data_IF_618943195278
#
_entry.id   IF_618943195278
#
_cell.length_a   1.000
_cell.length_b   1.000
_cell.length_c   1.000
_cell.angle_alpha   90.00
_cell.angle_beta   90.00
_cell.angle_gamma   90.00
#
_symmetry.space_group_name_H-M   'P 1'
#
loop_
_entity.id
_entity.type
_entity.pdbx_description
1 polymer ?
#
# COMPACT_ATOMS: atom_id res chain seq x y z
N UNK A 1 -23.50 18.72 15.14
CA UNK A 1 -22.96 17.82 15.99
C UNK A 1 -21.54 17.30 15.14
N UNK A 2 -20.05 17.55 15.57
CA UNK A 2 -19.51 17.50 14.81
C UNK A 2 -18.64 16.03 14.30
N UNK A 3 -18.11 15.74 12.94
CA UNK A 3 -17.56 15.04 12.72
C UNK A 3 -16.13 15.15 12.91
N UNK A 4 -15.97 13.77 14.41
CA UNK A 4 -14.79 13.77 14.89
C UNK A 4 -13.98 13.11 13.68
N UNK A 5 -12.72 12.96 12.82
CA UNK A 5 -12.45 11.90 12.10
C UNK A 5 -12.56 10.67 13.16
N UNK A 6 -13.06 9.35 12.28
CA UNK A 6 -12.99 8.27 13.06
C UNK A 6 -11.26 7.25 13.07
N UNK A 7 -11.19 8.07 11.74
CA UNK A 7 -9.27 7.52 11.91
C UNK A 7 -8.10 8.76 11.31
N UNK A 8 -7.54 8.86 11.71
CA UNK A 8 -6.34 10.08 11.66
C UNK A 8 -5.24 9.82 11.17
N UNK A 9 -4.72 10.55 10.11
CA UNK A 9 -3.53 10.17 9.67
C UNK A 9 -2.24 10.33 10.55
N UNK A 10 -1.09 9.87 10.59
CA UNK A 10 -0.05 10.18 11.52
C UNK A 10 0.87 10.20 10.98
N UNK A 11 1.23 9.50 9.95
CA UNK A 11 1.98 10.00 9.06
C UNK A 11 1.98 9.25 7.39
N UNK A 12 2.52 10.26 6.68
CA UNK A 12 3.06 9.60 5.44
C UNK A 12 4.60 9.82 4.80
N UNK A 13 4.90 8.54 3.95
CA UNK A 13 6.16 8.74 3.35
C UNK A 13 6.23 8.01 2.14
N UNK A 14 7.08 8.30 1.14
CA UNK A 14 7.41 7.89 -0.25
C UNK A 14 8.44 6.20 0.30
N UNK A 15 8.26 5.35 -0.42
CA UNK A 15 9.27 3.81 -0.47
C UNK A 15 9.37 3.80 -1.56
N UNK A 16 10.49 4.41 -2.03
CA UNK A 16 11.99 3.57 -3.54
C UNK A 16 12.12 2.10 -3.02
N UNK A 17 12.41 1.52 -4.23
CA UNK A 17 13.30 0.82 -4.03
C UNK A 17 14.49 0.66 -3.56
N UNK A 18 14.81 -0.23 -2.94
CA UNK A 18 16.34 -0.43 -2.21
C UNK A 18 17.38 -0.74 -3.37
N UNK A 19 16.66 -1.60 -4.71
CA UNK A 19 17.59 -1.04 -5.61
C UNK A 19 17.05 -0.90 -6.60
N UNK A 20 17.78 -0.57 -7.42
CA UNK A 20 17.76 0.73 -9.20
C UNK A 20 16.96 -0.67 -9.77
N UNK A 21 16.00 -0.12 -11.00
CA UNK A 21 15.20 -0.51 -11.61
C UNK A 21 16.16 -1.27 -12.45
N UNK A 22 16.06 -2.15 -13.09
CA UNK A 22 16.42 -2.86 -13.63
C UNK A 22 16.50 -2.78 -15.66
N UNK A 23 15.34 -2.10 -15.39
CA UNK A 23 14.90 -1.60 -16.67
C UNK A 23 14.04 -0.25 -16.57
N UNK A 24 14.02 0.70 -17.71
CA UNK A 24 13.39 2.12 -17.30
C UNK A 24 12.18 2.17 -17.79
N UNK A 25 11.34 1.51 -19.11
CA UNK A 25 10.60 1.20 -19.06
C UNK A 25 9.94 -0.26 -19.96
N UNK A 26 8.49 -0.20 -19.45
CA UNK A 26 7.63 -1.30 -20.11
C UNK A 26 6.97 -0.90 -20.39
N UNK A 27 6.49 -1.52 -21.85
CA UNK A 27 5.07 -1.90 -22.58
C UNK A 27 4.00 -2.38 -21.45
N UNK A 28 2.74 -1.93 -21.55
CA UNK A 28 1.89 -2.63 -21.05
C UNK A 28 0.90 -3.26 -22.24
N UNK A 29 0.89 -4.63 -22.26
CA UNK A 29 0.40 -5.20 -23.47
C UNK A 29 -1.43 -5.06 -23.70
N UNK A 30 -1.59 -4.79 -24.56
CA UNK A 30 -3.21 -4.37 -25.01
C UNK A 30 -3.94 -5.11 -24.15
N UNK A 31 -3.92 -6.42 -24.03
CA UNK A 31 -4.49 -7.43 -23.40
C UNK A 31 -4.91 -6.78 -21.94
N UNK A 32 -3.86 -6.63 -21.08
CA UNK A 32 -4.22 -6.31 -19.49
C UNK A 32 -4.34 -4.79 -19.73
N UNK A 33 -5.02 -3.65 -20.81
CA UNK A 33 -5.29 -2.27 -20.58
C UNK A 33 -6.62 -2.18 -19.74
N UNK A 34 -7.77 -3.24 -19.57
CA UNK A 34 -8.60 -3.33 -18.89
C UNK A 34 -8.29 -3.32 -17.24
N UNK A 35 -7.15 -3.99 -17.14
CA UNK A 35 -6.81 -3.52 -15.82
C UNK A 35 -6.48 -2.11 -14.95
N UNK A 36 -5.78 -1.63 -15.97
CA UNK A 36 -5.45 -0.39 -15.82
C UNK A 36 -6.62 0.51 -15.93
N UNK A 37 -7.83 0.28 -16.23
CA UNK A 37 -8.95 1.49 -16.55
C UNK A 37 -10.06 1.26 -15.46
N UNK A 38 -10.09 0.42 -14.51
CA UNK A 38 -11.48 -0.05 -14.04
C UNK A 38 -10.71 0.72 -12.75
N UNK A 39 -9.82 1.38 -12.78
CA UNK A 39 -9.90 1.94 -11.20
C UNK A 39 -9.15 1.59 -9.92
N UNK A 40 -8.56 1.61 -9.32
CA UNK A 40 -7.55 1.28 -8.49
C UNK A 40 -7.78 0.52 -7.75
N UNK A 41 -7.27 -1.32 -7.79
CA UNK A 41 -7.85 -2.08 -6.83
C UNK A 41 -7.58 -1.94 -5.30
N UNK A 42 -8.85 -2.17 -4.26
CA UNK A 42 -8.42 -1.75 -3.43
C UNK A 42 -8.68 -2.86 -2.25
N UNK A 43 -7.56 -3.47 -1.68
CA UNK A 43 -8.18 -4.47 -0.68
C UNK A 43 -6.90 -4.40 0.12
N UNK A 44 -7.65 -4.82 1.18
CA UNK A 44 -7.13 -4.79 2.86
C UNK A 44 -6.84 -6.30 3.40
N UNK A 45 -6.12 -6.27 4.90
CA UNK A 45 -5.87 -7.15 5.39
C UNK A 45 -5.76 -7.10 7.02
N UNK A 46 -6.71 -7.97 7.65
CA UNK A 46 -7.36 -7.69 9.15
C UNK A 46 -6.24 -8.52 10.13
N UNK A 47 -4.86 -8.02 10.44
CA UNK A 47 -4.02 -8.61 11.57
C UNK A 47 -4.91 -8.56 13.02
N UNK A 48 -4.56 -9.69 13.86
CA UNK A 48 -4.68 -9.07 15.21
C UNK A 48 -3.40 -8.65 15.47
N UNK A 49 -3.75 -7.64 16.61
CA UNK A 49 -2.75 -7.02 17.22
C UNK A 49 -1.53 -7.67 17.59
N UNK A 50 -0.39 -7.45 17.87
CA UNK A 50 1.01 -8.30 18.26
C UNK A 50 0.48 -8.18 20.06
N UNK A 51 1.05 -9.20 20.59
CA UNK A 51 0.66 -9.69 21.73
C UNK A 51 1.96 -8.92 22.34
N UNK A 52 1.63 -8.06 23.27
CA UNK A 52 1.87 -7.39 24.32
C UNK A 52 2.79 -7.60 25.69
N UNK A 53 2.97 -9.31 25.82
CA UNK A 53 3.87 -10.43 26.09
C UNK A 53 5.23 -10.31 25.19
N UNK A 54 6.52 -9.26 26.14
CA UNK A 54 7.86 -9.65 25.63
C UNK A 54 7.92 -10.86 24.96
N UNK A 55 7.84 -12.17 25.28
CA UNK A 55 7.99 -13.55 25.47
C UNK A 55 7.67 -14.83 24.43
N UNK A 56 6.06 -13.71 24.04
CA UNK A 56 5.41 -13.86 22.92
C UNK A 56 6.10 -14.07 20.91
N UNK A 57 6.26 -15.18 20.76
CA UNK A 57 6.84 -14.84 19.18
C UNK A 57 6.16 -13.94 18.53
N UNK A 58 5.46 -13.20 18.93
CA UNK A 58 4.92 -12.26 17.82
C UNK A 58 4.61 -11.07 18.78
N UNK A 59 5.69 -10.53 20.11
CA UNK A 59 5.87 -9.54 20.47
C UNK A 59 6.64 -8.79 19.66
N UNK A 60 5.75 -7.59 19.31
CA UNK A 60 6.46 -6.58 18.57
C UNK A 60 6.62 -5.26 19.34
N UNK A 61 8.34 -5.70 19.36
CA UNK A 61 8.56 -4.80 20.75
C UNK A 61 8.39 -2.63 20.43
N UNK A 62 7.33 -2.53 19.39
CA UNK A 62 6.91 -1.16 19.54
C UNK A 62 6.07 -1.36 17.96
N UNK A 63 4.61 -0.55 18.15
CA UNK A 63 3.91 -0.37 16.63
C UNK A 63 5.50 0.69 15.70
N UNK A 64 6.23 0.96 16.15
CA UNK A 64 7.80 1.93 15.41
C UNK A 64 8.06 0.39 14.95
N UNK A 65 8.68 -0.49 15.60
CA UNK A 65 9.27 -1.51 15.24
C UNK A 65 8.51 -2.34 13.91
N UNK A 66 7.36 -2.36 14.14
CA UNK A 66 5.94 -2.85 12.64
C UNK A 66 6.25 -1.71 11.28
N UNK A 67 6.25 -0.65 11.52
CA UNK A 67 6.64 0.64 10.74
C UNK A 67 7.64 0.44 10.36
N UNK A 68 8.69 0.20 10.61
CA UNK A 68 10.63 0.31 10.26
C UNK A 68 10.49 -1.41 9.49
N UNK A 69 9.97 -2.52 10.10
CA UNK A 69 10.14 -4.10 9.07
C UNK A 69 8.98 -3.52 7.96
N UNK A 70 7.59 -3.02 7.86
CA UNK A 70 7.02 -3.10 6.74
C UNK A 70 7.70 -2.00 5.63
N UNK A 71 8.03 -1.26 6.12
CA UNK A 71 8.86 -0.32 4.72
C UNK A 71 10.27 -0.86 4.49
N UNK A 72 11.08 -1.27 5.30
CA UNK A 72 12.09 -1.95 4.47
C UNK A 72 11.78 -3.27 4.26
N UNK A 73 10.63 -4.35 4.42
CA UNK A 73 10.17 -5.25 2.98
C UNK A 73 9.97 -4.74 2.17
N UNK A 74 8.72 -3.80 2.23
CA UNK A 74 8.48 -3.27 0.74
C UNK A 74 9.60 -2.51 -0.31
N UNK A 75 10.79 -1.66 0.72
CA UNK A 75 11.29 -1.18 -0.15
C UNK A 75 12.43 -2.94 -0.69
N UNK A 76 12.62 -3.32 -0.02
CA UNK A 76 13.16 -4.71 -0.49
C UNK A 76 12.65 -5.11 -1.94
N UNK A 77 11.04 -5.84 -1.21
CA UNK A 77 9.92 -5.82 -2.58
C UNK A 77 10.02 -5.19 -3.21
N UNK A 78 9.74 -3.93 -3.71
CA UNK A 78 10.33 -2.93 -5.23
C UNK A 78 11.34 -3.25 -5.62
N UNK A 79 12.38 -3.64 -4.81
CA UNK A 79 13.66 -4.41 -6.21
C UNK A 79 13.30 -5.23 -7.06
N UNK A 80 12.22 -6.33 -6.62
CA UNK A 80 12.32 -7.28 -7.64
C UNK A 80 10.58 -6.59 -8.13
N UNK A 81 10.31 -5.74 -7.47
CA UNK A 81 8.56 -5.82 -8.36
C UNK A 81 8.74 -4.37 -8.88
N UNK A 82 9.69 -4.06 -9.06
CA UNK A 82 10.46 -2.32 -10.03
C UNK A 82 8.90 -1.49 -10.64
N UNK A 83 8.52 -2.24 -11.75
CA UNK A 83 7.09 -1.66 -12.48
C UNK A 83 6.10 -0.73 -11.09
N UNK A 84 6.28 -1.30 -9.67
CA UNK A 84 5.38 -0.62 -8.88
C UNK A 84 5.26 0.14 -8.37
N UNK A 85 6.99 0.87 -8.12
CA UNK A 85 7.51 1.77 -7.78
C UNK A 85 7.46 2.69 -8.82
N UNK A 86 7.12 2.57 -10.31
CA UNK A 86 7.12 3.67 -11.14
C UNK A 86 5.91 4.24 -11.39
N UNK A 87 5.99 5.07 -12.77
CA UNK A 87 4.68 5.78 -13.39
C UNK A 87 3.98 5.27 -14.72
N UNK A 88 2.25 5.27 -14.19
CA UNK A 88 2.08 5.32 -15.87
C UNK A 88 2.24 6.51 -16.32
N UNK A 89 2.09 5.87 -17.91
CA UNK A 89 2.43 6.85 -19.19
C UNK A 89 1.56 6.46 -20.57
N UNK A 90 0.87 7.16 -20.71
CA UNK A 90 0.18 6.75 -21.74
C UNK A 90 0.54 7.85 -23.16
N UNK A 91 0.76 7.01 -24.01
CA UNK A 91 0.99 7.70 -25.63
C UNK A 91 0.27 7.95 -26.57
N UNK A 92 0.39 8.88 -27.42
CA UNK A 92 -0.52 9.11 -28.41
C UNK A 92 -1.33 8.01 -29.11
N UNK A 93 -0.02 6.88 -29.51
CA UNK A 93 -0.97 6.09 -30.32
C UNK A 93 -2.09 5.09 -29.16
N UNK A 94 -2.23 5.36 -28.24
CA UNK A 94 -3.10 4.72 -26.71
C UNK A 94 -2.64 3.58 -26.33
N UNK A 95 -1.27 3.11 -26.66
CA UNK A 95 -0.71 2.31 -25.82
C UNK A 95 0.02 2.96 -24.21
N UNK A 96 -0.28 1.88 -23.72
CA UNK A 96 0.73 2.15 -21.89
C UNK A 96 1.58 1.73 -21.51
N UNK A 97 2.54 2.82 -20.61
CA UNK A 97 3.65 2.37 -20.47
C UNK A 97 4.10 2.35 -19.28
N UNK A 98 4.74 1.61 -18.32
CA UNK A 98 5.37 1.82 -17.17
C UNK A 98 6.66 2.66 -17.21
N UNK A 99 6.65 3.68 -16.53
CA UNK A 99 8.10 4.03 -16.49
C UNK A 99 8.94 4.21 -15.21
N UNK A 100 9.58 3.04 -15.16
CA UNK A 100 10.41 2.75 -14.08
C UNK A 100 11.18 3.53 -13.40
N UNK A 101 11.09 4.68 -12.96
CA UNK A 101 11.79 5.53 -13.10
C UNK A 101 12.37 5.49 -11.10
N UNK A 102 12.11 4.40 -10.68
CA UNK A 102 12.31 4.45 -9.19
C UNK A 102 11.53 5.63 -8.20
N UNK A 103 10.26 6.50 -8.53
CA UNK A 103 10.07 7.37 -7.79
C UNK A 103 8.91 7.00 -6.49
N UNK A 104 9.07 5.46 -6.34
CA UNK A 104 8.55 4.82 -5.11
C UNK A 104 6.95 4.73 -5.14
N UNK A 105 6.25 4.31 -3.93
CA UNK A 105 5.10 3.99 -3.40
C UNK A 105 4.51 4.91 -2.36
N UNK A 106 3.25 5.24 -1.77
CA UNK A 106 2.62 6.55 -0.80
C UNK A 106 2.92 5.13 0.01
N UNK A 107 3.25 5.73 1.31
CA UNK A 107 2.96 4.68 2.70
C UNK A 107 2.58 5.41 3.35
N UNK A 108 1.19 5.17 4.05
CA UNK A 108 0.41 5.77 5.15
C UNK A 108 0.70 5.08 6.12
N UNK A 109 0.28 6.22 7.37
CA UNK A 109 0.33 5.53 8.81
C UNK A 109 -1.21 6.22 9.22
N UNK A 110 -1.90 5.66 10.12
CA UNK A 110 -3.03 6.05 10.15
C UNK A 110 -3.44 5.82 11.67
N UNK A 111 -4.24 6.33 12.75
CA UNK A 111 -4.58 5.39 14.04
C UNK A 111 -6.16 5.55 14.09
N UNK A 112 -7.26 4.87 14.13
CA UNK A 112 -8.18 4.67 14.56
C UNK A 112 -8.44 4.57 16.28
N UNK A 113 -8.98 5.46 17.21
CA UNK A 113 -8.73 4.97 18.33
C UNK A 113 -10.17 5.16 18.77
N UNK A 114 -10.99 5.05 17.75
CA UNK A 114 -12.46 4.48 18.48
C UNK A 114 -13.05 3.54 17.38
N UNK A 115 -12.26 2.86 16.71
CA UNK A 115 -12.56 1.38 16.06
C UNK A 115 -11.90 -0.03 16.77
N UNK A 116 -12.87 -0.85 16.77
CA UNK A 116 -11.92 -2.00 16.81
C UNK A 116 -12.02 -3.16 15.88
N UNK A 117 -11.49 -4.43 16.05
CA UNK A 117 -11.42 -5.43 15.34
C UNK A 117 -12.46 -5.99 14.94
N UNK A 118 -13.81 -5.61 15.83
CA UNK A 118 -14.98 -6.23 15.65
C UNK A 118 -15.95 -5.43 14.99
N UNK A 119 -15.34 -4.11 14.85
CA UNK A 119 -16.42 -2.86 14.27
C UNK A 119 -16.22 -3.48 12.68
N UNK A 120 -14.97 -3.71 12.36
CA UNK A 120 -14.42 -4.06 11.00
C UNK A 120 -15.08 -5.02 10.71
N UNK A 121 -15.25 -6.31 11.11
CA UNK A 121 -15.82 -7.72 10.84
C UNK A 121 -17.05 -7.93 10.99
N UNK A 122 -17.84 -7.18 11.58
CA UNK A 122 -19.03 -7.11 11.46
C UNK A 122 -19.92 -5.93 10.91
N UNK A 123 -19.14 -5.46 10.21
CA UNK A 123 -19.73 -4.08 9.45
C UNK A 123 -20.39 -4.62 8.14
N UNK A 124 -21.68 -4.31 8.04
CA UNK A 124 -22.64 -4.72 7.23
C UNK A 124 -22.06 -3.57 5.46
N UNK A 125 -21.10 -2.60 6.26
CA UNK A 125 -21.13 -1.49 4.85
C UNK A 125 -19.80 -2.36 3.58
N UNK A 126 -20.50 -2.38 2.11
CA UNK A 126 -19.84 -3.11 1.53
C UNK A 126 -19.58 -1.39 0.52
N UNK A 127 -18.01 -0.80 -0.01
CA UNK A 127 -17.84 0.24 -0.27
C UNK A 127 -18.51 0.11 -2.12
N UNK A 128 -19.44 1.03 -2.64
CA UNK A 128 -19.64 1.21 -3.71
C UNK A 128 -18.90 0.85 -5.13
N UNK A 129 -19.24 0.37 -6.22
CA UNK A 129 -18.28 -0.17 -6.75
C UNK A 129 -18.37 0.82 -7.81
N UNK A 130 -17.08 1.50 -7.64
CA UNK A 130 -17.16 2.93 -9.08
C UNK A 130 -17.60 2.41 -10.19
#
# INVERSE_FOLDING_TARGET
MGDSEEVSRVSSCTIAPAKASQEQQLEVAPSKHHLLTGGYIQEGLVLPKPDPDPNSEFSSSSMDSVLHRLKASLSECLSYFFPLAGRLASKPDGSITIHCNDAGVEFVYAKAIHITLDDILVSPYVPPLW
#
